data_IF_360509756975
#
_entry.id   IF_360509756975
#
_cell.length_a   1.000
_cell.length_b   1.000
_cell.length_c   1.000
_cell.angle_alpha   90.00
_cell.angle_beta   90.00
_cell.angle_gamma   90.00
#
_symmetry.space_group_name_H-M   'P 1'
#
loop_
_entity.id
_entity.type
_entity.pdbx_description
1 polymer ?
#
# COMPACT_ATOMS: atom_id res chain seq x y z
N UNK A 1 -2.15 -14.30 15.33
CA UNK A 1 -2.26 -12.93 15.70
C UNK A 1 -3.37 -12.59 16.03
N UNK A 2 -4.24 -12.14 16.87
CA UNK A 2 -5.81 -11.35 16.19
C UNK A 2 -5.36 -10.02 16.29
N UNK A 3 -6.04 -9.14 15.03
CA UNK A 3 -5.41 -7.93 14.84
C UNK A 3 -7.17 -7.45 15.01
N UNK A 4 -7.36 -6.36 15.84
CA UNK A 4 -8.47 -5.67 16.31
C UNK A 4 -8.93 -4.59 15.04
N UNK A 5 -10.03 -4.30 15.07
CA UNK A 5 -10.82 -3.78 14.26
C UNK A 5 -10.96 -2.19 14.57
N UNK A 6 -9.59 -1.30 13.81
CA UNK A 6 -10.07 -0.16 14.46
C UNK A 6 -11.10 0.70 13.85
N UNK A 7 -12.28 1.35 14.26
CA UNK A 7 -13.68 2.08 13.86
C UNK A 7 -13.24 3.75 13.73
N UNK A 8 -13.43 3.92 11.86
CA UNK A 8 -12.83 5.06 11.84
C UNK A 8 -13.98 6.27 12.12
N UNK A 9 -15.23 5.75 12.20
CA UNK A 9 -16.33 6.59 12.45
C UNK A 9 -16.30 7.79 13.59
N UNK A 10 -16.11 7.14 14.84
CA UNK A 10 -15.72 7.94 15.95
C UNK A 10 -14.76 8.88 15.78
N UNK A 11 -13.05 8.64 15.48
CA UNK A 11 -12.53 9.70 15.15
C UNK A 11 -13.04 10.76 13.51
N UNK A 12 -13.80 10.05 12.91
CA UNK A 12 -14.01 11.46 11.47
C UNK A 12 -15.17 12.21 12.49
N UNK A 13 -16.74 11.55 13.37
CA UNK A 13 -17.07 12.39 13.81
C UNK A 13 -16.55 13.63 14.50
N UNK A 14 -15.74 13.14 15.08
CA UNK A 14 -14.75 14.54 16.22
C UNK A 14 -14.37 15.15 15.55
N UNK A 15 -13.31 15.42 14.38
CA UNK A 15 -12.65 15.41 13.94
C UNK A 15 -13.49 17.01 12.87
N UNK A 16 -14.81 16.81 12.51
CA UNK A 16 -15.45 17.34 11.90
C UNK A 16 -16.32 18.03 12.95
N UNK A 17 -16.15 18.20 14.44
CA UNK A 17 -17.13 19.01 15.17
C UNK A 17 -16.01 20.11 15.35
N UNK A 18 -16.24 21.18 15.31
CA UNK A 18 -15.05 22.54 15.61
C UNK A 18 -16.44 22.96 16.88
N UNK A 19 -15.80 23.15 17.94
CA UNK A 19 -16.11 23.87 19.25
C UNK A 19 -16.99 22.50 20.08
N UNK A 20 -16.37 22.71 21.60
CA UNK A 20 -17.32 22.21 22.26
C UNK A 20 -16.93 20.95 22.77
N UNK A 21 -15.88 20.22 22.93
CA UNK A 21 -15.47 18.88 23.03
C UNK A 21 -15.48 18.96 24.61
N UNK A 22 -15.94 17.69 25.19
CA UNK A 22 -16.06 17.49 26.91
C UNK A 22 -14.65 16.66 26.81
N UNK A 23 -14.18 16.98 28.21
CA UNK A 23 -12.77 16.79 28.23
C UNK A 23 -12.87 14.90 28.24
N UNK A 24 -13.77 14.36 28.53
CA UNK A 24 -13.85 12.99 28.41
C UNK A 24 -13.79 12.21 26.74
N UNK A 25 -14.43 13.37 25.56
CA UNK A 25 -14.38 12.88 24.75
C UNK A 25 -12.90 13.09 24.10
N UNK A 26 -12.56 14.31 24.73
CA UNK A 26 -10.70 13.99 24.04
C UNK A 26 -10.15 13.01 24.79
N UNK A 27 -10.31 12.26 25.73
CA UNK A 27 -9.48 11.55 26.47
C UNK A 27 -9.87 10.01 25.40
N UNK A 28 -11.22 9.23 25.37
CA UNK A 28 -11.40 8.59 24.29
C UNK A 28 -10.91 8.38 23.13
N UNK A 29 -10.71 9.86 22.55
CA UNK A 29 -10.27 10.23 21.44
C UNK A 29 -8.74 9.58 21.20
N UNK A 30 -8.08 10.27 22.01
CA UNK A 30 -6.34 9.89 22.88
C UNK A 30 -5.97 8.45 22.98
N UNK A 31 -6.58 7.94 23.40
CA UNK A 31 -7.05 6.29 24.10
C UNK A 31 -6.85 5.62 22.18
N UNK A 32 -7.80 6.21 21.77
CA UNK A 32 -8.29 5.29 20.67
C UNK A 32 -6.79 5.59 19.56
N UNK A 33 -6.08 6.85 19.77
CA UNK A 33 -4.75 7.60 18.53
C UNK A 33 -3.62 6.45 19.42
N UNK A 34 -3.75 6.34 20.26
CA UNK A 34 -2.61 5.68 21.41
C UNK A 34 -2.72 3.94 20.81
N UNK A 35 -3.88 3.46 20.62
CA UNK A 35 -4.06 2.31 20.31
C UNK A 35 -3.80 1.82 18.93
N UNK A 36 -4.12 2.86 18.00
CA UNK A 36 -3.25 3.11 16.51
C UNK A 36 -1.93 2.56 16.25
N UNK A 37 -1.65 3.63 17.41
CA UNK A 37 0.08 4.27 17.23
C UNK A 37 1.00 2.88 18.19
N UNK A 38 0.19 2.25 19.13
CA UNK A 38 0.28 1.28 19.42
C UNK A 38 0.19 -0.38 19.06
N UNK A 39 -0.51 -0.42 17.98
CA UNK A 39 -1.02 -1.56 16.82
C UNK A 39 0.27 -1.46 15.87
N UNK A 40 0.40 -0.22 15.02
CA UNK A 40 1.97 0.10 14.15
C UNK A 40 3.03 -0.47 14.95
N UNK A 41 3.55 0.08 16.00
CA UNK A 41 4.63 -0.46 16.64
C UNK A 41 4.76 -1.90 17.09
N UNK A 42 3.73 -2.44 17.41
CA UNK A 42 4.04 -4.20 18.00
C UNK A 42 3.92 -4.97 15.79
N UNK A 43 3.19 -4.35 15.30
CA UNK A 43 2.54 -5.81 14.56
C UNK A 43 2.91 -5.17 13.22
N UNK A 44 3.44 -3.42 13.02
CA UNK A 44 3.63 -2.92 11.42
C UNK A 44 2.39 -3.32 10.75
N UNK A 45 1.37 -3.29 11.43
CA UNK A 45 -0.42 -3.67 10.44
C UNK A 45 -1.49 -3.39 11.43
N UNK A 46 -2.02 -2.80 10.32
CA UNK A 46 -3.69 -2.43 11.08
C UNK A 46 -5.02 -3.13 10.61
N UNK A 47 -6.68 -3.34 11.31
CA UNK A 47 -7.13 -3.43 10.43
C UNK A 47 -8.20 -2.26 10.70
N UNK A 48 -8.83 -1.52 9.92
CA UNK A 48 -9.72 -0.41 10.08
C UNK A 48 -11.11 -0.85 9.19
N UNK A 49 -12.83 -0.20 10.04
CA UNK A 49 -13.54 0.10 9.04
C UNK A 49 -13.26 1.66 9.25
N UNK A 50 -13.65 1.85 8.02
CA UNK A 50 -14.12 3.19 7.46
C UNK A 50 -15.30 3.37 7.01
N UNK A 51 -16.52 4.22 7.80
CA UNK A 51 -17.67 4.37 7.09
C UNK A 51 -18.10 5.25 5.83
N UNK A 52 -16.89 5.43 5.24
CA UNK A 52 -17.10 6.24 4.04
C UNK A 52 -16.76 5.50 2.30
N UNK A 53 -16.43 4.31 2.71
CA UNK A 53 -16.34 2.93 1.93
C UNK A 53 -17.63 2.12 2.01
N UNK A 54 -18.37 1.65 1.25
CA UNK A 54 -19.31 0.78 1.25
C UNK A 54 -18.76 -0.66 0.53
N UNK A 55 -19.72 -1.79 0.63
CA UNK A 55 -19.06 -2.93 -0.13
C UNK A 55 -19.34 -3.34 -1.36
N UNK A 56 -19.99 -2.05 -1.76
CA UNK A 56 -20.63 -1.55 -3.78
C UNK A 56 -19.32 -0.93 -4.18
N UNK A 57 -19.17 0.02 -3.22
CA UNK A 57 -17.69 0.71 -3.70
C UNK A 57 -16.59 -0.39 -4.29
N UNK A 58 -16.54 -1.11 -3.02
CA UNK A 58 -15.50 -2.37 -3.65
C UNK A 58 -15.90 -3.10 -4.59
N UNK A 59 -17.27 -3.81 -4.59
CA UNK A 59 -17.61 -4.67 -5.95
C UNK A 59 -17.81 -3.92 -7.10
N UNK A 60 -18.17 -2.29 -7.19
CA UNK A 60 -18.22 -1.90 -8.45
C UNK A 60 -15.94 -1.75 -9.08
N UNK A 61 -15.48 -1.69 -7.88
CA UNK A 61 -14.12 -1.43 -8.43
C UNK A 61 -13.70 -2.91 -9.34
N UNK A 62 -13.91 -4.01 -8.28
CA UNK A 62 -13.64 -5.46 -8.44
C UNK A 62 -14.00 -5.97 -9.49
N UNK A 63 -15.54 -5.77 -10.09
CA UNK A 63 -16.10 -6.05 -11.43
C UNK A 63 -15.34 -5.49 -12.00
N UNK A 64 -15.12 -4.46 -12.54
CA UNK A 64 -14.62 -3.85 -13.54
C UNK A 64 -12.73 -3.98 -13.62
N UNK A 65 -12.50 -4.45 -12.90
CA UNK A 65 -10.84 -4.91 -12.69
C UNK A 65 -11.06 -6.64 -13.38
N UNK A 66 -12.02 -7.35 -12.83
CA UNK A 66 -12.19 -8.72 -13.24
C UNK A 66 -12.51 -8.49 -14.47
N UNK A 67 -13.71 -7.88 -15.14
CA UNK A 67 -13.29 -7.83 -16.73
C UNK A 67 -12.52 -7.44 -17.57
N UNK A 68 -11.42 -6.64 -16.86
CA UNK A 68 -10.62 -6.18 -17.22
C UNK A 68 -9.18 -7.33 -17.87
N UNK A 69 -9.34 -8.41 -16.48
CA UNK A 69 -8.40 -9.19 -16.29
C UNK A 69 -8.48 -9.82 -17.46
N UNK A 70 -10.00 -10.68 -17.74
CA UNK A 70 -10.37 -11.56 -18.07
C UNK A 70 -10.36 -11.56 -19.79
N UNK A 71 -9.91 -10.26 -20.21
CA UNK A 71 -9.29 -10.18 -21.65
C UNK A 71 -8.17 -10.72 -22.28
N UNK A 72 -7.84 -10.86 -23.16
CA UNK A 72 -7.08 -11.89 -23.66
C UNK A 72 -5.49 -10.87 -23.70
N UNK A 73 -4.52 -11.98 -23.00
CA UNK A 73 -2.88 -11.63 -22.95
C UNK A 73 -2.59 -9.81 -23.86
N UNK A 74 -3.35 -10.80 -24.94
CA UNK A 74 -2.86 -9.51 -26.26
C UNK A 74 -3.13 -8.20 -26.02
N UNK A 75 -4.28 -8.56 -25.22
CA UNK A 75 -5.40 -7.02 -24.98
C UNK A 75 -4.13 -5.97 -23.84
N UNK A 76 -4.32 -7.07 -23.33
CA UNK A 76 -3.84 -6.73 -21.89
C UNK A 76 -2.58 -5.89 -21.98
N UNK A 77 -1.15 -6.75 -22.87
CA UNK A 77 -0.18 -6.59 -22.82
C UNK A 77 0.01 -4.89 -23.96
N UNK A 78 -1.27 -4.45 -24.42
CA UNK A 78 -1.01 -3.18 -25.12
C UNK A 78 -1.01 -2.12 -23.83
N UNK A 79 -0.89 -2.27 -22.78
CA UNK A 79 -1.24 -1.08 -21.52
C UNK A 79 0.23 -1.11 -21.24
N UNK A 80 1.15 -2.18 -21.49
CA UNK A 80 2.38 -2.08 -20.71
C UNK A 80 3.15 -0.63 -20.83
N UNK A 81 4.19 -0.62 -19.64
CA UNK A 81 5.25 0.42 -19.82
C UNK A 81 6.27 -0.07 -19.67
N UNK A 82 7.06 -0.75 -19.71
CA UNK A 82 8.50 -1.24 -20.02
C UNK A 82 9.40 -0.51 -19.27
N UNK A 83 9.26 0.42 -20.32
CA UNK A 83 9.95 1.67 -20.01
C UNK A 83 10.24 2.66 -19.24
N UNK A 84 9.37 2.68 -18.19
CA UNK A 84 8.70 2.86 -16.95
C UNK A 84 8.85 2.22 -15.79
N UNK A 85 9.48 1.24 -15.88
CA UNK A 85 9.40 0.26 -14.80
C UNK A 85 8.00 -0.21 -14.28
N UNK A 86 7.39 -0.50 -15.59
CA UNK A 86 6.11 -0.71 -14.71
C UNK A 86 5.08 0.34 -13.97
N UNK A 87 5.51 0.85 -13.55
CA UNK A 87 4.72 2.18 -12.54
C UNK A 87 3.73 2.94 -13.26
N UNK A 88 3.20 2.27 -14.53
CA UNK A 88 2.10 2.85 -14.84
C UNK A 88 1.76 1.34 -15.86
N UNK A 89 0.34 1.55 -15.88
CA UNK A 89 -0.58 0.38 -16.79
C UNK A 89 -0.37 -0.97 -15.99
N UNK A 90 -0.07 -2.18 -17.15
CA UNK A 90 -0.41 -3.00 -16.73
C UNK A 90 1.20 -3.69 -16.72
N UNK A 91 1.47 -4.56 -15.56
CA UNK A 91 2.54 -5.73 -15.32
C UNK A 91 1.97 -7.01 -15.82
N UNK A 92 2.52 -8.03 -16.48
CA UNK A 92 2.05 -9.17 -16.46
C UNK A 92 3.01 -9.96 -15.61
N UNK A 93 2.03 -11.58 -15.29
CA UNK A 93 2.81 -12.54 -14.58
C UNK A 93 4.17 -12.83 -15.15
N UNK A 94 5.17 -13.22 -14.36
CA UNK A 94 6.36 -13.80 -14.56
C UNK A 94 7.18 -12.22 -14.63
N UNK A 95 6.75 -11.15 -14.38
CA UNK A 95 8.22 -9.94 -14.79
C UNK A 95 8.46 -10.11 -13.23
N UNK A 96 7.66 -9.88 -12.17
CA UNK A 96 8.03 -9.18 -10.85
C UNK A 96 8.40 -10.79 -10.22
N UNK A 97 10.05 -10.47 -9.72
CA UNK A 97 10.26 -11.60 -8.54
C UNK A 97 10.04 -11.66 -7.06
N UNK A 98 9.26 -12.16 -6.43
CA UNK A 98 9.56 -12.14 -4.88
C UNK A 98 10.48 -11.52 -3.71
N UNK A 99 10.40 -10.47 -2.95
CA UNK A 99 11.41 -10.51 -2.15
C UNK A 99 11.92 -11.25 -1.20
N UNK A 100 11.31 -12.48 -1.17
CA UNK A 100 11.46 -13.80 -0.11
C UNK A 100 12.46 -14.45 -1.04
N UNK A 101 12.68 -14.23 -2.17
CA UNK A 101 13.69 -15.24 -3.11
C UNK A 101 14.98 -14.58 -3.69
N UNK A 102 14.95 -13.04 -3.18
CA UNK A 102 16.01 -11.79 -3.53
C UNK A 102 16.51 -11.35 -2.36
N UNK A 103 15.93 -11.10 -1.11
CA UNK A 103 16.49 -10.62 0.32
C UNK A 103 16.64 -11.57 0.72
N UNK A 104 18.11 -11.90 1.50
CA UNK A 104 18.76 -12.63 2.35
C UNK A 104 18.34 -12.38 3.69
N UNK A 105 18.29 -11.28 4.09
CA UNK A 105 17.45 -10.84 5.95
C UNK A 105 16.10 -11.54 5.49
N UNK A 106 15.37 -11.37 4.63
CA UNK A 106 13.68 -11.89 4.72
C UNK A 106 13.71 -13.21 4.64
N UNK A 107 15.21 -14.13 3.98
CA UNK A 107 14.80 -15.67 3.96
C UNK A 107 14.97 -15.82 5.15
N UNK A 108 16.05 -15.26 6.35
CA UNK A 108 16.62 -15.43 7.04
C UNK A 108 15.45 -15.82 8.28
N UNK A 109 14.94 -14.44 8.18
CA UNK A 109 13.74 -14.40 9.27
C UNK A 109 12.28 -15.23 8.95
N UNK A 110 12.10 -15.84 7.78
CA UNK A 110 11.64 -16.70 7.35
C UNK A 110 11.82 -18.12 7.84
N UNK A 111 13.21 -18.46 7.46
CA UNK A 111 13.83 -20.16 8.35
C UNK A 111 14.06 -19.89 9.22
N UNK A 112 13.84 -18.59 10.30
CA UNK A 112 13.05 -18.52 12.06
C UNK A 112 12.28 -18.71 12.32
N UNK A 113 10.77 -18.16 11.29
CA UNK A 113 9.69 -18.89 11.80
C UNK A 113 9.33 -20.16 12.52
N UNK A 114 8.58 -20.68 13.43
CA UNK A 114 8.01 -21.98 13.73
C UNK A 114 7.56 -22.57 12.68
N UNK A 115 7.59 -23.30 12.03
CA UNK A 115 7.10 -24.27 11.01
C UNK A 115 5.85 -24.37 10.57
N UNK A 116 5.01 -24.39 11.87
CA UNK A 116 3.51 -24.13 11.67
C UNK A 116 2.76 -22.75 11.00
N UNK A 117 3.98 -21.61 10.71
CA UNK A 117 3.69 -20.37 10.60
C UNK A 117 4.68 -19.71 9.07
N UNK A 118 5.86 -20.80 9.13
CA UNK A 118 6.72 -20.52 7.95
C UNK A 118 5.69 -20.70 6.73
N UNK A 119 5.62 -19.18 5.79
CA UNK A 119 5.08 -19.48 4.64
C UNK A 119 5.59 -20.53 3.50
N UNK A 120 4.66 -20.95 2.46
CA UNK A 120 5.40 -21.44 1.69
C UNK A 120 6.05 -20.37 0.60
N UNK A 121 7.80 -21.14 0.32
CA UNK A 121 8.76 -19.99 -0.39
C UNK A 121 8.06 -20.45 -2.11
N UNK A 122 8.11 -19.42 -2.54
CA UNK A 122 8.02 -19.47 -3.83
C UNK A 122 8.89 -20.14 -4.37
N UNK A 123 8.09 -20.52 -6.14
CA UNK A 123 9.47 -21.07 -6.75
C UNK A 123 10.10 -20.07 -8.48
N UNK A 124 10.02 -19.40 -7.83
CA UNK A 124 10.17 -18.54 -9.25
C UNK A 124 9.21 -17.21 -9.38
N UNK A 125 9.22 -16.11 -10.40
CA UNK A 125 8.61 -14.79 -10.47
C UNK A 125 7.08 -15.26 -10.23
N UNK A 126 6.65 -13.77 -9.69
CA UNK A 126 4.75 -13.76 -9.35
C UNK A 126 3.71 -14.43 -10.49
N UNK A 127 3.13 -15.42 -10.52
CA UNK A 127 2.07 -15.65 -11.47
C UNK A 127 1.00 -14.82 -11.19
N UNK A 128 1.33 -13.46 -11.32
CA UNK A 128 0.43 -12.40 -11.14
C UNK A 128 0.09 -11.51 -11.97
N UNK A 129 -0.69 -10.93 -12.55
CA UNK A 129 -0.88 -9.69 -13.08
C UNK A 129 -0.92 -8.51 -12.31
N UNK A 130 -0.60 -7.30 -12.55
CA UNK A 130 -0.53 -5.71 -11.99
C UNK A 130 -0.93 -5.09 -12.95
N UNK A 131 -1.81 -4.19 -12.03
CA UNK A 131 -2.09 -2.88 -12.49
C UNK A 131 -2.02 -1.64 -11.79
N UNK A 132 -0.71 -0.46 -12.35
CA UNK A 132 -0.72 0.43 -11.40
C UNK A 132 -1.16 2.06 -11.86
N UNK A 133 -1.99 1.87 -11.88
CA UNK A 133 -2.78 3.45 -11.37
C UNK A 133 -2.57 4.41 -10.42
N UNK A 134 -2.37 5.41 -10.98
CA UNK A 134 -2.18 7.20 -9.78
C UNK A 134 -2.76 7.59 -9.27
N UNK A 135 -3.26 8.05 -8.56
CA UNK A 135 -4.36 9.14 -7.56
C UNK A 135 -3.74 10.36 -7.21
N UNK A 136 -4.76 11.30 -7.27
CA UNK A 136 -4.64 12.32 -6.80
C UNK A 136 -3.78 13.40 -8.15
N UNK A 137 -3.47 15.05 -7.25
CA UNK A 137 -2.54 15.54 -8.05
C UNK A 137 -1.30 14.71 -8.65
N UNK A 138 -0.39 16.15 -9.54
CA UNK A 138 0.96 15.79 -9.56
C UNK A 138 1.81 16.82 -9.88
N UNK A 139 3.18 17.29 -9.56
CA UNK A 139 3.95 18.51 -10.17
C UNK A 139 3.80 17.96 -11.74
N UNK A 140 3.70 18.99 -12.50
CA UNK A 140 3.63 18.91 -13.63
C UNK A 140 4.75 18.32 -14.49
N UNK A 141 6.12 18.59 -13.72
CA UNK A 141 7.49 18.18 -14.16
C UNK A 141 8.15 17.79 -13.11
N UNK A 142 8.86 16.44 -13.23
CA UNK A 142 9.47 16.17 -11.70
C UNK A 142 10.67 15.11 -12.53
N UNK A 143 12.20 14.60 -12.12
CA UNK A 143 13.23 13.52 -12.58
C UNK A 143 12.72 12.59 -13.01
N UNK A 144 11.63 12.10 -12.38
CA UNK A 144 11.42 10.92 -12.35
C UNK A 144 10.48 10.69 -13.04
N UNK A 145 10.39 9.92 -14.53
CA UNK A 145 10.49 9.92 -15.64
C UNK A 145 8.63 9.09 -15.61
N UNK A 146 8.51 8.20 -14.84
CA UNK A 146 7.03 7.36 -14.43
C UNK A 146 6.24 8.34 -14.28
N UNK A 147 6.33 9.40 -13.37
CA UNK A 147 5.43 10.83 -12.46
C UNK A 147 5.56 11.14 -13.46
N UNK A 148 6.24 11.90 -14.72
CA UNK A 148 5.34 12.67 -15.95
C UNK A 148 4.49 12.00 -16.88
N UNK A 149 4.45 10.92 -16.90
CA UNK A 149 3.84 10.13 -17.47
C UNK A 149 2.52 9.27 -17.35
N UNK A 150 1.82 9.99 -19.24
CA UNK A 150 0.07 10.28 -18.85
C UNK A 150 -0.37 8.81 -18.23
N UNK A 151 -1.64 8.28 -17.42
CA UNK A 151 -2.39 7.44 -17.24
C UNK A 151 -2.58 6.56 -18.25
N UNK A 152 -2.66 5.49 -18.06
CA UNK A 152 -3.27 4.31 -19.05
C UNK A 152 -4.47 4.17 -19.06
N UNK A 153 -5.82 4.26 -20.08
CA UNK A 153 -6.66 3.66 -19.66
C UNK A 153 -7.03 2.47 -20.84
N UNK A 154 -7.31 1.55 -20.51
CA UNK A 154 -8.17 0.32 -21.74
C UNK A 154 -9.09 0.38 -22.30
N UNK A 155 -8.45 0.56 -23.67
CA UNK A 155 -9.84 0.69 -24.47
C UNK A 155 -11.05 -0.13 -24.33
N UNK A 156 -11.91 0.44 -24.60
CA UNK A 156 -13.49 -0.27 -24.16
C UNK A 156 -13.77 0.12 -22.91
N UNK A 157 -12.74 0.82 -22.08
CA UNK A 157 -13.57 0.88 -20.33
C UNK A 157 -13.62 2.31 -20.02
N UNK A 158 -14.52 2.81 -20.34
CA UNK A 158 -14.62 4.69 -20.37
C UNK A 158 -15.01 4.56 -18.65
N UNK A 159 -15.31 4.10 -18.22
CA UNK A 159 -15.64 3.89 -16.65
C UNK A 159 -13.97 3.80 -16.27
N UNK A 160 -13.42 3.58 -16.64
CA UNK A 160 -11.70 3.11 -15.65
C UNK A 160 -11.38 4.51 -14.73
N UNK A 161 -11.19 5.51 -15.41
CA UNK A 161 -10.77 6.78 -14.61
C UNK A 161 -11.74 7.09 -13.77
N UNK A 162 -13.01 7.17 -13.69
CA UNK A 162 -13.50 7.41 -12.70
C UNK A 162 -13.86 6.40 -11.19
N UNK A 163 -13.74 4.86 -11.43
CA UNK A 163 -13.99 4.20 -10.38
C UNK A 163 -12.19 3.50 -10.36
N UNK A 164 -11.42 4.00 -10.86
CA UNK A 164 -10.14 3.69 -10.39
C UNK A 164 -9.77 4.71 -9.49
N UNK A 165 -10.04 6.07 -10.12
CA UNK A 165 -10.14 7.66 -8.92
C UNK A 165 -10.91 7.20 -8.12
N UNK A 166 -12.26 6.82 -8.01
CA UNK A 166 -13.41 7.03 -6.67
C UNK A 166 -13.10 6.39 -5.82
N UNK A 167 -12.42 4.87 -5.83
CA UNK A 167 -11.70 3.62 -5.06
C UNK A 167 -10.37 4.43 -4.50
N UNK A 168 -9.72 5.13 -5.53
CA UNK A 168 -8.42 5.44 -4.97
C UNK A 168 -8.45 6.37 -3.99
N UNK A 169 -9.66 7.31 -3.82
CA UNK A 169 -9.78 8.74 -2.98
C UNK A 169 -10.47 7.95 -1.86
N UNK A 170 -10.99 7.02 -1.98
CA UNK A 170 -11.55 6.43 -0.40
C UNK A 170 -10.70 5.89 0.39
N UNK A 171 -9.68 4.97 -0.50
CA UNK A 171 -8.37 4.63 0.11
C UNK A 171 -7.05 5.73 1.15
N UNK A 172 -6.91 6.46 -0.33
CA UNK A 172 -6.20 7.87 0.09
C UNK A 172 -6.99 8.51 1.72
N UNK A 173 -7.95 8.32 1.72
CA UNK A 173 -9.31 8.86 2.45
C UNK A 173 -8.69 8.28 4.24
N UNK A 174 -9.03 7.25 3.93
CA UNK A 174 -8.83 5.19 5.24
C UNK A 174 -7.43 6.28 5.97
N UNK A 175 -6.10 5.99 4.95
CA UNK A 175 -5.08 6.52 5.17
C UNK A 175 -4.46 7.65 6.01
N UNK A 176 -5.21 8.98 5.53
CA UNK A 176 -5.12 9.99 6.11
C UNK A 176 -5.67 9.97 7.55
N UNK A 177 -6.58 9.35 7.57
CA UNK A 177 -7.53 9.15 8.95
C UNK A 177 -6.42 8.78 9.97
N UNK A 178 -5.99 7.32 9.19
CA UNK A 178 -4.95 6.49 10.12
C UNK A 178 -3.89 7.34 10.62
N UNK A 179 -3.25 8.08 9.61
CA UNK A 179 -1.96 8.72 9.95
C UNK A 179 -2.30 10.18 10.60
N UNK A 180 -2.98 10.41 10.35
CA UNK A 180 -3.18 11.30 11.81
C UNK A 180 -3.48 10.25 13.36
N UNK A 181 -4.13 10.24 13.22
CA UNK A 181 -4.37 8.85 14.33
C UNK A 181 -3.30 8.79 15.13
N UNK A 182 -2.16 8.09 14.16
CA UNK A 182 -1.25 7.55 14.16
C UNK A 182 0.26 8.92 15.35
N UNK A 183 0.15 10.04 14.22
CA UNK A 183 0.63 10.88 14.52
C UNK A 183 0.50 11.14 16.22
N UNK A 184 -0.93 11.67 16.31
CA UNK A 184 -1.67 12.08 17.61
C UNK A 184 -0.86 11.34 18.71
N UNK A 185 -1.35 9.27 18.60
CA UNK A 185 -0.94 8.50 19.27
C UNK A 185 0.43 8.33 19.81
N UNK A 186 1.43 8.77 18.86
CA UNK A 186 2.83 8.98 19.36
C UNK A 186 3.32 10.21 19.67
N UNK A 187 2.44 10.62 20.06
CA UNK A 187 2.48 12.48 20.56
C UNK A 187 2.98 13.66 19.69
N UNK A 188 2.74 13.30 18.57
CA UNK A 188 2.71 14.43 17.46
C UNK A 188 2.29 15.62 16.93
N UNK A 189 1.94 16.73 16.34
CA UNK A 189 1.16 17.18 15.96
C UNK A 189 0.30 16.04 14.95
N UNK A 190 -0.94 16.84 14.60
CA UNK A 190 -2.15 15.57 14.03
C UNK A 190 -1.64 15.44 12.69
N UNK A 191 -1.02 16.51 11.57
CA UNK A 191 -0.52 16.60 10.73
C UNK A 191 0.85 15.93 10.57
N UNK A 192 1.27 15.47 11.27
CA UNK A 192 2.91 15.22 11.02
C UNK A 192 3.44 13.98 10.11
N UNK A 193 2.89 13.31 9.90
CA UNK A 193 2.42 12.39 8.98
C UNK A 193 1.93 12.58 7.42
N UNK A 194 0.57 13.17 7.59
CA UNK A 194 -0.03 13.84 6.25
C UNK A 194 0.43 14.74 5.77
N UNK A 195 0.87 15.42 6.23
CA UNK A 195 2.29 16.66 5.78
C UNK A 195 3.26 16.16 4.64
N UNK A 196 3.38 14.72 5.13
CA UNK A 196 5.14 14.48 4.78
C UNK A 196 4.63 13.37 4.03
N UNK A 197 3.65 12.77 4.02
CA UNK A 197 2.73 11.41 3.26
C UNK A 197 3.79 9.93 3.12
N UNK A 198 4.45 9.33 4.08
CA UNK A 198 4.28 8.50 3.98
C UNK A 198 5.54 7.07 3.61
N UNK A 199 6.51 7.31 4.32
CA UNK A 199 7.45 6.08 4.63
C UNK A 199 7.73 6.15 6.00
N UNK A 200 6.87 5.54 7.08
CA UNK A 200 6.42 5.78 8.47
C UNK A 200 7.85 5.26 8.98
N UNK A 201 8.08 4.14 8.85
CA UNK A 201 9.62 3.38 9.57
C UNK A 201 10.28 4.98 9.41
N UNK A 202 11.05 5.28 8.40
CA UNK A 202 12.17 6.34 7.96
C UNK A 202 11.77 7.34 8.92
N UNK A 203 10.45 7.74 8.99
CA UNK A 203 10.08 9.20 9.50
C UNK A 203 9.86 9.03 10.94
N UNK A 204 9.89 7.62 11.76
CA UNK A 204 9.84 7.39 12.95
C UNK A 204 10.97 6.45 13.49
N UNK A 205 12.17 6.46 12.87
CA UNK A 205 13.46 5.72 13.20
C UNK A 205 13.46 4.34 13.36
N UNK A 206 12.40 3.90 12.78
CA UNK A 206 12.13 2.50 12.90
C UNK A 206 11.46 2.12 14.34
N UNK A 207 10.71 3.25 15.09
CA UNK A 207 9.90 2.18 16.08
C UNK A 207 8.27 2.05 15.65
N UNK A 208 8.17 2.14 13.82
CA UNK A 208 7.21 1.30 13.33
C UNK A 208 7.61 1.09 12.09
N UNK A 209 7.89 -0.40 12.72
CA UNK A 209 8.85 -1.28 11.45
C UNK A 209 7.32 -1.62 10.30
N UNK A 210 7.93 -1.51 8.78
CA UNK A 210 7.25 -2.10 7.67
C UNK A 210 7.22 -3.71 7.95
N UNK A 211 5.87 -3.68 7.85
CA UNK A 211 5.17 -4.86 8.07
C UNK A 211 5.75 -6.28 7.02
N UNK A 212 5.97 -7.41 7.01
CA UNK A 212 6.10 -7.81 6.20
C UNK A 212 4.66 -8.95 5.78
N UNK A 213 4.50 -8.92 4.56
CA UNK A 213 3.46 -10.00 4.34
C UNK A 213 3.32 -10.91 2.58
N UNK A 214 2.54 -11.63 3.00
CA UNK A 214 2.67 -12.29 1.18
C UNK A 214 1.45 -12.90 1.20
N UNK A 215 0.90 -13.04 -0.33
CA UNK A 215 -0.28 -13.47 -0.36
C UNK A 215 -0.13 -14.87 -1.58
N UNK A 216 -0.59 -16.26 -0.12
CA UNK A 216 -0.62 -17.68 -0.58
C UNK A 216 -1.86 -17.81 -0.85
N UNK A 217 -1.76 -19.42 -1.47
CA UNK A 217 -2.97 -20.01 -2.43
C UNK A 217 -3.20 -21.17 -0.90
N UNK A 218 -4.37 -20.98 -0.21
CA UNK A 218 -4.91 -22.17 1.03
C UNK A 218 -5.29 -23.05 -0.16
N UNK A 219 -5.96 -24.19 1.14
CA UNK A 219 -6.91 -24.84 0.57
C UNK A 219 -8.43 -24.36 0.45
N UNK A 220 -8.33 -23.49 1.66
CA UNK A 220 -10.30 -22.65 1.28
C UNK A 220 -9.79 -21.88 -0.07
N UNK A 221 -9.08 -21.37 -0.55
CA UNK A 221 -8.58 -20.54 -2.09
C UNK A 221 -8.95 -21.65 -2.92
N UNK A 222 -8.05 -22.84 -2.70
CA UNK A 222 -8.61 -23.76 -4.22
C UNK A 222 -9.91 -23.85 -3.74
N UNK A 223 -10.93 -24.58 -2.83
CA UNK A 223 -12.18 -24.25 -2.48
C UNK A 223 -13.42 -23.18 -3.19
N UNK A 224 -12.66 -21.66 -3.10
CA UNK A 224 -13.50 -21.03 -3.75
C UNK A 224 -13.48 -20.96 -5.40
N UNK A 225 -12.22 -21.28 -5.87
CA UNK A 225 -11.54 -21.46 -7.11
C UNK A 225 -12.99 -22.40 -7.77
N UNK A 226 -12.84 -23.77 -7.05
CA UNK A 226 -14.08 -24.47 -7.33
C UNK A 226 -15.82 -24.30 -7.49
N UNK A 227 -15.38 -23.45 -6.38
CA UNK A 227 -17.50 -23.05 -6.26
C UNK A 227 -17.35 -21.94 -7.34
N UNK A 228 -16.73 -21.38 -7.64
CA UNK A 228 -16.11 -20.04 -8.67
C UNK A 228 -16.80 -21.04 -9.76
N UNK A 229 -15.95 -21.77 -10.06
CA UNK A 229 -15.99 -22.33 -11.57
C UNK A 229 -17.35 -22.84 -11.45
N UNK A 230 -17.74 -23.88 -10.36
CA UNK A 230 -18.82 -24.38 -10.50
C UNK A 230 -20.50 -23.37 -11.21
N UNK A 231 -20.49 -22.01 -10.34
CA UNK A 231 -21.12 -21.37 -10.51
C UNK A 231 -20.80 -19.75 -12.00
N UNK A 232 -19.98 -20.95 -12.93
CA UNK A 232 -19.36 -19.65 -13.89
C UNK A 232 -19.30 -18.27 -13.24
N UNK A 233 -18.13 -18.23 -12.90
CA UNK A 233 -17.76 -16.50 -12.13
C UNK A 233 -16.47 -16.80 -12.64
N UNK A 234 -15.79 -15.33 -12.64
CA UNK A 234 -14.81 -15.38 -12.91
C UNK A 234 -13.96 -16.09 -11.65
N UNK A 235 -12.88 -16.57 -12.68
CA UNK A 235 -11.58 -17.10 -11.92
C UNK A 235 -10.68 -15.90 -11.09
N UNK A 236 -11.02 -15.01 -11.78
CA UNK A 236 -9.67 -13.83 -11.40
C UNK A 236 -9.63 -13.28 -9.75
N UNK A 237 -8.98 -13.50 -9.22
CA UNK A 237 -9.21 -12.93 -8.07
C UNK A 237 -8.45 -11.78 -7.69
N UNK A 238 -9.42 -10.82 -7.63
CA UNK A 238 -8.93 -8.92 -7.53
C UNK A 238 -8.42 -8.67 -6.16
N UNK A 239 -7.11 -8.15 -5.81
CA UNK A 239 -7.30 -7.33 -4.50
C UNK A 239 -6.95 -5.89 -5.03
N UNK A 240 -7.00 -4.56 -4.67
CA UNK A 240 -6.32 -3.42 -4.63
C UNK A 240 -5.48 -2.94 -3.36
N UNK A 241 -4.40 -2.68 -3.99
CA UNK A 241 -3.25 -1.90 -2.77
C UNK A 241 -2.79 -0.46 -3.12
N UNK A 242 -3.04 0.50 -2.24
CA UNK A 242 -2.36 1.29 -2.68
C UNK A 242 -1.23 2.12 -1.79
N UNK A 243 -0.14 2.36 -2.28
CA UNK A 243 1.26 2.76 -1.82
C UNK A 243 0.72 4.34 -1.98
N UNK A 244 0.88 4.60 -0.78
CA UNK A 244 1.10 6.39 -0.23
C UNK A 244 2.60 6.33 -0.38
N UNK A 245 3.40 7.33 -0.92
CA UNK A 245 4.51 7.43 -0.88
C UNK A 245 4.36 8.85 -0.60
N UNK A 246 5.76 9.53 -0.03
CA UNK A 246 6.20 10.81 0.15
C UNK A 246 6.76 11.21 -1.39
N UNK A 247 6.22 12.71 -1.44
CA UNK A 247 6.98 13.12 -2.30
C UNK A 247 8.67 12.83 -3.05
N UNK A 248 8.37 12.21 -4.48
CA UNK A 248 9.74 12.10 -4.67
C UNK A 248 11.36 13.09 -4.37
N UNK A 249 10.92 14.10 -4.75
CA UNK A 249 11.53 15.07 -4.34
C UNK A 249 12.13 15.39 -2.44
N UNK A 250 11.15 14.94 -2.15
CA UNK A 250 11.49 15.38 -0.33
C UNK A 250 12.46 14.63 0.32
N UNK A 251 13.07 14.63 1.56
CA UNK A 251 14.17 14.21 1.78
C UNK A 251 13.56 13.60 3.16
N UNK A 252 13.54 12.46 2.76
CA UNK A 252 13.32 10.84 4.66
C UNK A 252 14.05 11.62 5.21
N UNK A 253 13.93 11.74 6.65
CA UNK A 253 14.79 12.07 7.59
C UNK A 253 13.57 11.59 9.03
N UNK A 254 14.16 11.13 10.06
CA UNK A 254 13.15 11.04 11.55
C UNK A 254 12.23 12.53 11.79
N UNK A 255 11.56 12.56 12.45
CA UNK A 255 10.46 13.53 12.83
C UNK A 255 10.88 13.54 14.42
N UNK A 256 10.35 14.84 14.67
CA UNK A 256 10.33 15.31 16.17
C UNK A 256 11.54 14.73 16.98
N UNK A 257 10.96 13.89 18.19
CA UNK A 257 11.70 13.08 19.32
C UNK A 257 11.85 12.05 18.43
N UNK A 258 11.70 11.57 17.90
CA UNK A 258 12.32 10.38 16.49
C UNK A 258 13.88 10.88 16.43
N UNK A 259 14.14 11.72 15.89
CA UNK A 259 15.35 12.01 15.32
C UNK A 259 16.50 12.31 16.38
N UNK A 260 15.62 12.31 18.38
CA UNK A 260 16.99 12.16 19.34
C UNK A 260 16.83 10.82 19.96
N UNK A 261 16.24 10.06 18.75
CA UNK A 261 16.59 8.47 19.00
C UNK A 261 17.68 7.75 18.78
N UNK A 262 18.31 7.03 19.82
CA UNK A 262 20.00 6.06 19.39
C UNK A 262 19.54 5.49 18.00
N UNK A 263 18.47 4.87 17.61
CA UNK A 263 18.35 4.79 15.89
C UNK A 263 18.04 5.81 14.85
N UNK A 264 18.00 6.51 15.30
CA UNK A 264 17.70 7.91 13.97
C UNK A 264 19.15 7.88 13.30
N UNK A 265 20.57 7.46 13.77
CA UNK A 265 21.60 7.13 13.04
C UNK A 265 21.42 6.15 12.14
N UNK A 266 20.41 5.14 11.92
CA UNK A 266 19.98 3.81 11.07
C UNK A 266 19.61 4.40 10.03
N UNK A 267 18.83 5.89 9.96
CA UNK A 267 17.70 6.43 9.06
C UNK A 267 18.40 7.79 8.59
N UNK A 268 19.45 7.72 7.69
CA UNK A 268 20.19 8.98 7.32
C UNK A 268 19.05 9.38 6.42
N UNK A 269 19.22 11.37 5.97
CA UNK A 269 18.36 12.30 5.44
C UNK A 269 18.85 11.29 3.95
N UNK A 270 17.68 11.01 3.38
CA UNK A 270 17.34 10.10 2.00
C UNK A 270 16.39 10.63 0.93
N UNK A 271 17.04 10.91 -0.25
CA UNK A 271 16.00 11.03 -1.43
C UNK A 271 14.47 10.34 -1.49
N UNK A 272 13.61 10.57 -1.54
CA UNK A 272 12.50 9.91 -1.17
C UNK A 272 12.25 9.15 -2.77
N UNK A 273 12.19 9.47 -4.09
CA UNK A 273 12.45 8.85 -4.97
C UNK A 273 13.40 7.75 -5.53
N UNK A 274 14.68 8.15 -4.62
CA UNK A 274 16.07 7.06 -4.96
C UNK A 274 15.64 6.31 -4.08
N UNK A 275 14.80 6.59 -2.77
CA UNK A 275 14.56 5.02 -2.48
C UNK A 275 13.93 3.97 -2.83
N UNK A 276 12.58 5.13 -3.35
CA UNK A 276 11.62 4.22 -4.13
C UNK A 276 12.76 3.20 -5.21
N UNK A 277 13.21 3.99 -5.92
CA UNK A 277 13.83 3.12 -7.47
C UNK A 277 14.71 2.34 -6.66
N UNK A 278 15.40 2.39 -5.48
CA UNK A 278 15.99 1.29 -4.56
C UNK A 278 15.47 0.10 -4.87
N UNK A 279 14.36 0.51 -3.88
CA UNK A 279 12.86 -0.51 -3.80
C UNK A 279 12.62 -1.56 -5.07
N UNK A 280 12.36 -0.94 -5.64
CA UNK A 280 11.85 -1.47 -7.21
C UNK A 280 12.94 -2.54 -7.90
N UNK A 281 14.16 -1.81 -7.61
CA UNK A 281 15.59 -2.63 -8.03
C UNK A 281 15.67 -4.31 -7.49
N UNK A 282 15.24 -4.17 -6.94
CA UNK A 282 15.42 -4.70 -5.44
C UNK A 282 14.24 -6.54 -6.41
N UNK A 283 12.95 -6.08 -6.44
CA UNK A 283 12.35 -6.74 -7.00
C UNK A 283 12.17 -7.27 -8.63
N UNK A 284 12.88 -6.29 -8.98
CA UNK A 284 13.24 -7.11 -10.63
C UNK A 284 12.43 -5.66 -11.68
N UNK A 285 11.49 -4.86 -11.39
CA UNK A 285 11.11 -3.89 -11.97
C UNK A 285 11.71 -2.47 -12.36
N UNK A 286 13.08 -2.08 -11.66
CA UNK A 286 14.01 -1.52 -12.37
C UNK A 286 15.13 -2.01 -13.16
N UNK A 287 15.01 -2.45 -14.63
CA UNK A 287 15.86 -3.02 -15.25
C UNK A 287 17.44 -2.71 -14.92
N UNK A 288 18.60 -3.42 -14.88
CA UNK A 288 19.82 -2.84 -15.11
C UNK A 288 19.76 -2.30 -16.32
N UNK A 289 20.65 -0.73 -16.08
CA UNK A 289 20.90 -0.05 -17.35
C UNK A 289 21.83 -0.83 -18.13
N UNK A 290 21.03 -1.70 -18.98
CA UNK A 290 21.80 -2.51 -20.62
C UNK A 290 23.06 -0.57 -20.74
N UNK A 291 24.07 -0.49 -20.80
CA UNK A 291 24.80 0.23 -21.72
C UNK A 291 24.49 0.15 -23.10
N UNK A 292 23.44 1.10 -23.62
CA UNK A 292 23.41 1.67 -24.78
C UNK A 292 24.67 1.94 -25.33
#
# INVERSE_FOLDING_TARGET
MDLPVIDLATYLETAGNREGESAKRASELNELCREVSRLLKETGALLVQDPRCTAEDNDRFIDMMEKYFEKPDEFKRLQERPYLHYQVGVTPEGVEVPRSLVDEEMQEKLRAMPKEYQPYTPKGPDPKWRYMWRVGPRPFNTRFQELNSEPVIPEGFSEWKETMDSWGYKMISAIEAVAEMAAIGFGLPKDAFTSLMKQIEWLTAGECNAGMHEVVVTKRTIDAIKLASEQNHSLWRVSSTLFAHIASDAVLKPLGHFAESSLASKYPPTCAGEFVEQELAVINLKGNKGKS
#
